data_IF_296685550064
#
_entry.id   IF_296685550064
#
_cell.length_a   1.000
_cell.length_b   1.000
_cell.length_c   1.000
_cell.angle_alpha   90.00
_cell.angle_beta   90.00
_cell.angle_gamma   90.00
#
_symmetry.space_group_name_H-M   'P 1'
#
loop_
_entity.id
_entity.type
_entity.pdbx_description
1 polymer ?
#
# COMPACT_ATOMS: atom_id res chain seq x y z
N UNK A 1 -52.06 2.52 4.60
CA UNK A 1 -50.52 2.12 4.89
C UNK A 1 -50.14 0.66 4.17
N UNK A 2 -48.71 0.60 3.35
CA UNK A 2 -47.57 1.19 3.55
C UNK A 2 -47.03 0.94 2.32
N UNK A 3 -46.31 1.73 1.30
CA UNK A 3 -45.10 2.85 1.50
C UNK A 3 -44.55 1.55 0.61
N UNK A 4 -43.66 0.97 -0.34
CA UNK A 4 -42.64 1.21 -1.13
C UNK A 4 -42.07 2.00 -2.65
N UNK A 5 -41.48 3.09 -2.36
CA UNK A 5 -41.11 4.24 -3.36
C UNK A 5 -39.63 3.68 -3.74
N UNK A 6 -39.88 3.70 -4.92
CA UNK A 6 -38.80 3.50 -5.57
C UNK A 6 -37.92 4.69 -5.81
N UNK A 7 -36.42 4.99 -5.28
CA UNK A 7 -35.14 6.04 -5.23
C UNK A 7 -34.52 5.55 -6.62
N UNK A 8 -34.89 6.55 -7.56
CA UNK A 8 -33.77 6.99 -8.81
C UNK A 8 -32.88 8.08 -7.83
N UNK A 9 -31.58 7.97 -7.75
CA UNK A 9 -30.79 8.89 -7.55
C UNK A 9 -30.47 9.84 -9.19
N UNK A 10 -30.58 10.85 -9.52
CA UNK A 10 -30.60 11.79 -10.68
C UNK A 10 -29.24 12.74 -10.18
N UNK A 11 -28.08 12.36 -10.52
CA UNK A 11 -26.75 13.65 -10.79
C UNK A 11 -26.95 14.74 -10.47
N UNK A 12 -26.67 15.81 -9.64
CA UNK A 12 -26.63 16.63 -9.62
C UNK A 12 -25.52 17.59 -10.86
N UNK A 13 -25.70 17.82 -11.74
CA UNK A 13 -24.65 18.77 -12.29
C UNK A 13 -25.09 19.99 -12.52
N UNK A 14 -24.05 21.54 -12.14
CA UNK A 14 -23.68 22.27 -11.53
C UNK A 14 -23.85 23.12 -13.04
N UNK A 15 -25.26 23.85 -13.42
CA UNK A 15 -24.66 24.81 -14.19
C UNK A 15 -25.68 26.20 -13.41
N UNK A 16 -24.47 27.35 -13.43
CA UNK A 16 -24.46 28.56 -13.30
C UNK A 16 -25.47 28.99 -14.25
N UNK A 17 -26.08 29.85 -14.69
CA UNK A 17 -26.17 31.12 -15.35
C UNK A 17 -27.10 32.26 -14.71
N UNK A 18 -26.54 33.16 -14.59
CA UNK A 18 -27.45 34.89 -14.60
C UNK A 18 -28.09 35.19 -15.94
N UNK A 19 -29.15 35.53 -15.67
CA UNK A 19 -30.47 36.82 -16.29
C UNK A 19 -31.93 36.95 -16.61
N UNK A 20 -32.11 38.19 -15.91
CA UNK A 20 -33.46 38.52 -16.24
C UNK A 20 -34.80 37.78 -16.57
N UNK A 21 -35.40 39.15 -16.14
CA UNK A 21 -36.96 39.68 -16.58
C UNK A 21 -37.76 39.23 -15.16
N UNK A 22 -37.82 40.84 -14.23
CA UNK A 22 -39.64 41.41 -13.99
C UNK A 22 -40.59 40.46 -14.48
N UNK A 23 -41.53 39.67 -14.06
CA UNK A 23 -43.42 39.71 -14.28
C UNK A 23 -43.54 39.03 -13.35
N UNK A 24 -44.65 40.10 -12.72
CA UNK A 24 -45.73 39.71 -11.54
C UNK A 24 -46.40 38.78 -11.74
N UNK A 25 -46.45 38.10 -10.09
CA UNK A 25 -47.68 37.11 -10.11
C UNK A 25 -48.74 37.82 -9.74
N UNK A 26 -49.55 38.06 -9.70
CA UNK A 26 -50.81 38.14 -9.34
C UNK A 26 -52.16 36.78 -8.37
N UNK A 27 -52.33 37.21 -7.29
CA UNK A 27 -53.26 36.40 -6.56
C UNK A 27 -54.05 37.22 -5.44
N UNK A 28 -55.32 37.19 -5.68
CA UNK A 28 -55.93 37.06 -4.13
C UNK A 28 -56.82 38.67 -4.10
N UNK A 29 -57.89 39.18 -4.89
CA UNK A 29 -58.52 40.61 -4.58
C UNK A 29 -58.71 40.93 -3.10
N UNK A 30 -57.70 42.57 -2.78
CA UNK A 30 -57.89 43.57 -2.24
C UNK A 30 -56.95 44.17 -2.49
N UNK A 31 -57.28 45.19 -3.29
CA UNK A 31 -56.11 46.68 -3.40
C UNK A 31 -56.09 47.92 -2.16
N UNK A 32 -55.32 47.92 -1.25
CA UNK A 32 -54.96 49.15 -0.54
C UNK A 32 -53.83 49.50 -0.95
N UNK A 33 -54.37 50.86 -1.77
CA UNK A 33 -53.02 52.14 -1.93
C UNK A 33 -52.84 52.96 -0.45
N UNK A 34 -51.46 52.79 -0.30
CA UNK A 34 -51.14 53.26 0.05
C UNK A 34 -50.81 53.84 1.83
N UNK A 35 -49.72 53.58 2.58
CA UNK A 35 -49.03 54.48 3.33
C UNK A 35 -47.75 54.24 3.20
N UNK A 36 -46.42 54.32 2.17
CA UNK A 36 -45.24 54.40 2.07
C UNK A 36 -45.06 55.56 3.14
N UNK A 37 -45.03 55.35 4.57
CA UNK A 37 -44.11 56.05 5.50
C UNK A 37 -43.27 55.59 6.66
N UNK A 38 -43.67 54.14 6.73
CA UNK A 38 -43.86 53.47 8.00
C UNK A 38 -42.11 52.91 8.11
N UNK A 39 -41.96 52.78 6.75
CA UNK A 39 -40.90 51.48 6.64
C UNK A 39 -39.51 52.24 6.07
N UNK A 40 -39.20 53.81 6.64
CA UNK A 40 -38.33 54.51 6.69
C UNK A 40 -37.69 54.07 8.08
N UNK A 41 -38.43 54.12 8.81
CA UNK A 41 -38.23 54.36 10.42
C UNK A 41 -37.74 52.80 11.11
N UNK A 42 -37.82 51.47 10.14
CA UNK A 42 -37.59 50.40 10.85
C UNK A 42 -36.23 49.98 10.06
N UNK A 43 -35.75 51.12 8.78
CA UNK A 43 -34.47 50.48 8.90
C UNK A 43 -33.56 51.40 9.44
N UNK A 44 -33.64 51.90 10.80
CA UNK A 44 -32.55 52.62 11.14
C UNK A 44 -32.94 51.74 12.77
N UNK A 45 -32.45 50.92 12.84
CA UNK A 45 -31.62 50.08 13.99
C UNK A 45 -31.62 48.44 13.95
N UNK A 46 -31.10 47.92 12.91
CA UNK A 46 -30.26 46.45 13.21
C UNK A 46 -28.97 46.38 12.10
N UNK A 47 -27.87 46.82 11.95
CA UNK A 47 -26.36 46.53 11.23
C UNK A 47 -25.67 46.06 12.28
N UNK A 48 -25.85 45.41 13.34
CA UNK A 48 -25.15 44.24 13.93
C UNK A 48 -24.51 44.01 12.67
N UNK A 49 -23.31 44.89 12.28
CA UNK A 49 -22.20 43.94 11.39
C UNK A 49 -21.50 43.22 12.75
N UNK A 50 -21.78 41.96 12.70
CA UNK A 50 -20.58 40.96 13.45
C UNK A 50 -19.00 41.31 13.07
N UNK A 51 -18.38 42.89 13.29
CA UNK A 51 -16.98 42.48 13.25
C UNK A 51 -16.47 41.25 13.70
N UNK A 52 -15.88 40.38 12.90
CA UNK A 52 -14.79 39.68 13.27
C UNK A 52 -13.43 40.00 13.41
N UNK A 53 -13.55 39.17 15.28
CA UNK A 53 -12.58 39.52 15.96
C UNK A 53 -10.87 39.30 15.51
N UNK A 54 -10.35 40.19 15.07
CA UNK A 54 -9.22 39.88 14.40
C UNK A 54 -8.11 40.68 15.99
N UNK A 55 -7.31 39.01 15.58
CA UNK A 55 -6.57 38.82 16.78
C UNK A 55 -5.00 40.05 16.47
N UNK A 56 -4.44 40.78 17.79
CA UNK A 56 -3.33 41.31 17.76
C UNK A 56 -2.32 40.51 17.10
N UNK A 57 -1.31 41.30 16.41
CA UNK A 57 -0.46 40.48 16.63
C UNK A 57 0.83 40.79 17.14
N UNK A 58 1.85 39.37 17.45
CA UNK A 58 3.11 39.29 18.01
C UNK A 58 3.82 40.86 18.05
N UNK A 59 4.01 41.19 17.09
CA UNK A 59 4.62 42.71 16.91
C UNK A 59 3.70 43.61 17.71
N UNK A 60 2.73 43.63 17.27
CA UNK A 60 1.58 45.06 17.79
C UNK A 60 1.76 45.27 19.61
N UNK A 61 1.65 43.22 19.71
CA UNK A 61 1.75 43.27 21.21
C UNK A 61 3.03 44.33 22.00
N UNK A 62 4.30 43.71 21.31
CA UNK A 62 5.52 44.15 21.39
C UNK A 62 5.45 45.87 21.70
N UNK A 63 4.68 46.17 20.49
CA UNK A 63 4.73 47.78 20.88
C UNK A 63 4.24 48.58 21.75
N UNK A 64 2.71 47.61 22.06
CA UNK A 64 1.88 48.08 23.44
C UNK A 64 2.31 47.99 24.29
N UNK A 65 3.17 47.20 24.52
CA UNK A 65 4.09 46.96 26.32
C UNK A 65 5.35 47.90 26.09
N UNK A 66 6.06 47.91 24.91
CA UNK A 66 7.12 48.90 25.36
C UNK A 66 7.13 50.10 25.87
N UNK A 67 5.66 50.50 25.02
CA UNK A 67 4.95 52.14 25.12
C UNK A 67 4.42 52.07 26.23
N UNK A 68 3.81 51.36 27.20
CA UNK A 68 3.25 51.13 28.31
C UNK A 68 4.37 51.08 29.06
N UNK A 69 5.45 50.42 28.86
CA UNK A 69 6.85 50.73 30.05
C UNK A 69 7.74 51.80 30.17
N UNK A 70 7.50 52.49 29.11
CA UNK A 70 7.94 54.06 28.78
C UNK A 70 6.88 54.98 29.83
N UNK A 71 5.57 54.65 30.60
CA UNK A 71 5.27 55.16 31.07
C UNK A 71 4.15 55.80 30.44
N UNK A 72 3.71 56.08 29.65
CA UNK A 72 2.38 55.97 28.43
C UNK A 72 1.15 55.63 29.23
N UNK A 73 0.38 56.61 28.93
CA UNK A 73 -0.91 56.22 29.73
C UNK A 73 -1.79 54.90 28.77
N UNK A 74 -2.52 54.04 29.34
CA UNK A 74 -3.26 53.34 28.36
C UNK A 74 -4.31 53.83 27.11
N UNK A 75 -4.72 55.23 27.66
CA UNK A 75 -5.43 55.95 26.73
C UNK A 75 -4.78 56.24 25.48
N UNK A 76 -3.76 57.05 25.45
CA UNK A 76 -2.78 57.39 24.75
C UNK A 76 -2.74 56.24 23.36
N UNK A 77 -2.08 55.17 24.00
CA UNK A 77 -1.56 54.44 23.20
C UNK A 77 -3.08 53.62 22.52
N UNK A 78 -3.91 53.32 23.17
CA UNK A 78 -5.67 53.48 22.30
C UNK A 78 -5.39 54.68 21.34
N UNK A 79 -5.71 55.48 21.45
CA UNK A 79 -5.76 57.05 20.42
C UNK A 79 -4.81 56.12 19.57
N UNK A 80 -3.52 56.18 20.00
CA UNK A 80 -2.88 56.23 18.63
C UNK A 80 -2.12 54.87 18.25
N UNK A 81 -2.95 53.74 18.03
CA UNK A 81 -2.83 53.07 17.73
C UNK A 81 -4.18 52.32 16.73
N UNK A 82 -5.20 52.87 17.55
CA UNK A 82 -6.57 52.56 17.24
C UNK A 82 -6.95 50.95 17.70
N UNK A 83 -6.29 50.87 18.60
CA UNK A 83 -7.19 49.76 19.73
C UNK A 83 -7.72 49.69 21.24
N UNK A 84 -9.17 49.23 20.96
CA UNK A 84 -9.50 49.18 22.09
C UNK A 84 -9.10 49.55 23.71
N UNK A 85 -8.73 50.38 24.75
CA UNK A 85 -8.38 50.45 25.32
C UNK A 85 -8.84 48.80 26.84
N UNK A 86 -9.77 48.37 26.15
CA UNK A 86 -9.68 47.20 27.18
C UNK A 86 -9.28 46.60 26.72
N UNK A 87 -8.41 45.91 25.29
CA UNK A 87 -7.74 45.36 25.06
C UNK A 87 -6.21 45.37 25.55
N UNK A 88 -6.12 46.54 25.40
CA UNK A 88 -4.18 47.09 25.75
C UNK A 88 -4.42 46.61 27.43
N UNK A 89 -5.32 46.88 28.56
CA UNK A 89 -5.47 46.85 29.86
C UNK A 89 -5.07 45.39 29.94
N UNK A 90 -5.92 44.43 29.10
CA UNK A 90 -5.71 42.92 29.14
C UNK A 90 -4.55 41.93 29.26
N UNK A 91 -3.89 42.99 28.24
CA UNK A 91 -2.47 42.78 27.56
C UNK A 91 -1.59 43.10 28.32
N UNK A 92 -2.05 43.90 29.28
CA UNK A 92 -0.95 44.85 30.06
C UNK A 92 -0.88 43.87 31.54
N UNK A 93 -1.92 43.76 31.76
CA UNK A 93 -2.28 42.52 33.15
C UNK A 93 -1.74 41.26 32.99
N UNK A 94 -1.64 40.62 31.78
CA UNK A 94 -0.80 39.57 31.38
C UNK A 94 0.28 39.70 31.28
N UNK A 95 0.79 41.00 30.91
CA UNK A 95 2.31 41.13 31.02
C UNK A 95 2.47 40.76 32.47
N UNK A 96 2.28 41.64 33.26
CA UNK A 96 2.52 42.14 34.44
C UNK A 96 2.86 40.44 35.23
N UNK A 97 1.63 39.93 34.90
CA UNK A 97 1.72 38.37 35.46
C UNK A 97 2.87 37.17 35.15
N UNK A 98 2.55 37.27 34.01
CA UNK A 98 3.24 36.33 33.57
C UNK A 98 4.73 36.49 32.71
N UNK A 99 5.03 38.13 32.75
CA UNK A 99 6.29 38.34 31.43
C UNK A 99 6.19 38.05 30.13
N UNK A 100 5.11 37.61 30.14
CA UNK A 100 5.14 37.07 28.35
C UNK A 100 4.50 37.72 27.05
N UNK A 101 4.99 38.50 26.22
CA UNK A 101 4.48 39.18 25.35
C UNK A 101 3.67 38.29 24.34
N UNK A 102 4.03 37.00 24.03
CA UNK A 102 3.56 36.18 23.12
C UNK A 102 2.05 35.66 23.51
N UNK A 103 1.71 34.80 22.55
CA UNK A 103 0.37 34.50 22.75
C UNK A 103 0.69 32.75 23.53
N UNK A 104 0.20 32.43 24.59
CA UNK A 104 0.05 30.82 24.81
C UNK A 104 -1.34 30.56 24.06
N UNK A 105 -0.68 29.39 23.01
CA UNK A 105 -2.04 28.38 23.02
C UNK A 105 -2.31 27.56 24.04
N UNK A 106 -3.66 27.45 24.01
CA UNK A 106 -4.39 26.90 24.91
C UNK A 106 -3.96 25.51 24.85
N UNK A 107 -3.57 24.51 26.04
CA UNK A 107 -3.37 23.21 25.57
C UNK A 107 -4.51 22.59 25.25
N UNK A 108 -4.77 22.27 24.30
CA UNK A 108 -6.21 21.94 23.65
C UNK A 108 -7.19 20.85 24.95
N UNK A 109 -7.69 19.61 24.69
CA UNK A 109 -8.99 19.55 25.13
C UNK A 109 -7.71 17.60 25.44
N UNK A 110 -7.34 17.24 26.60
CA UNK A 110 -6.69 16.27 26.91
C UNK A 110 -7.25 14.91 26.02
N UNK A 111 -6.14 14.25 25.87
CA UNK A 111 -6.28 13.24 25.05
C UNK A 111 -6.80 11.59 26.02
N UNK A 112 -7.67 11.17 25.64
CA UNK A 112 -8.34 9.83 26.33
C UNK A 112 -7.20 8.87 26.36
N UNK A 113 -6.47 8.15 25.42
CA UNK A 113 -5.10 7.61 25.73
C UNK A 113 -4.05 8.29 25.53
N UNK A 114 -3.21 7.65 26.33
CA UNK A 114 -1.65 8.56 26.35
C UNK A 114 -0.53 7.31 24.94
N UNK A 115 0.41 8.25 24.54
CA UNK A 115 1.26 7.40 23.48
C UNK A 115 1.36 6.21 23.71
N UNK A 116 1.86 5.92 25.26
CA UNK A 116 2.08 4.59 25.39
C UNK A 116 1.32 3.35 25.53
N UNK A 117 0.17 3.62 25.74
CA UNK A 117 -1.34 2.79 25.52
C UNK A 117 -1.36 2.53 24.13
N UNK A 118 -0.94 3.91 23.23
CA UNK A 118 -1.42 3.51 22.04
C UNK A 118 -0.53 2.33 21.28
N UNK A 119 1.15 2.64 21.46
CA UNK A 119 1.74 1.50 21.03
C UNK A 119 1.88 0.28 21.63
N UNK A 120 1.15 -0.14 23.04
CA UNK A 120 1.39 -1.15 23.25
C UNK A 120 -0.29 -2.15 22.89
N UNK A 121 -1.33 -1.19 22.69
CA UNK A 121 -2.42 -1.62 22.32
C UNK A 121 -1.70 -2.54 21.06
N UNK A 122 -1.25 -1.46 19.86
CA UNK A 122 -0.98 -1.56 18.47
C UNK A 122 0.02 -2.73 18.46
N UNK A 123 0.89 -2.88 19.48
CA UNK A 123 2.03 -3.82 19.90
C UNK A 123 1.29 -4.91 19.97
N UNK A 124 0.46 -5.44 20.55
CA UNK A 124 0.00 -6.47 21.10
C UNK A 124 -1.25 -7.14 20.05
N UNK A 125 -1.30 -6.42 19.16
CA UNK A 125 -2.82 -6.46 18.52
C UNK A 125 -2.38 -5.75 17.01
N UNK A 126 -1.01 -6.31 16.54
CA UNK A 126 -0.75 -6.16 15.39
C UNK A 126 -1.52 -6.50 14.37
N UNK A 127 -2.45 -7.35 14.06
CA UNK A 127 -3.40 -7.66 13.44
C UNK A 127 -4.64 -7.11 13.01
N UNK A 128 -5.29 -6.17 14.62
CA UNK A 128 -6.94 -6.27 14.69
C UNK A 128 -6.90 -4.88 14.02
N UNK A 129 -7.90 -4.61 13.68
CA UNK A 129 -8.69 -3.40 12.63
C UNK A 129 -8.93 -2.30 13.70
N UNK A 130 -8.61 -0.97 13.75
CA UNK A 130 -9.07 0.26 14.28
C UNK A 130 -10.16 0.09 15.04
N UNK A 131 -10.98 -0.58 14.57
CA UNK A 131 -12.60 -0.60 15.39
C UNK A 131 -12.50 -1.88 15.83
N UNK A 132 -11.56 -3.31 15.63
CA UNK A 132 -11.54 -3.93 16.94
C UNK A 132 -10.63 -3.43 17.92
N UNK A 133 -9.86 -2.59 17.95
CA UNK A 133 -8.46 -1.70 18.57
C UNK A 133 -9.52 -0.96 19.99
N UNK A 134 -10.55 -0.38 18.93
CA UNK A 134 -11.48 0.26 19.75
C UNK A 134 -12.66 -0.27 20.30
N UNK A 135 -12.67 -1.47 20.14
CA UNK A 135 -13.54 -2.04 21.18
C UNK A 135 -12.64 -3.05 22.14
N UNK A 136 -12.08 -3.02 22.15
CA UNK A 136 -10.93 -3.87 23.17
C UNK A 136 -10.67 -2.64 24.24
N UNK A 137 -10.19 -1.59 23.56
CA UNK A 137 -10.09 -0.42 24.58
C UNK A 137 -11.13 0.07 25.31
N UNK A 138 -12.13 -0.05 24.55
CA UNK A 138 -13.84 -0.03 25.32
C UNK A 138 -13.92 -0.82 26.36
N UNK A 139 -13.80 -2.11 26.79
CA UNK A 139 -13.71 -2.95 27.10
C UNK A 139 -12.81 -3.25 28.14
N UNK A 140 -11.92 -2.73 28.48
CA UNK A 140 -10.77 -2.57 29.49
C UNK A 140 -10.68 -1.15 30.00
N UNK A 141 -11.30 -0.50 29.06
CA UNK A 141 -11.04 0.88 29.82
C UNK A 141 -12.77 1.97 30.05
N UNK A 142 -13.38 1.30 29.61
CA UNK A 142 -14.86 1.73 29.75
C UNK A 142 -14.98 2.78 28.48
N UNK A 143 -13.61 3.09 28.06
CA UNK A 143 -14.01 4.80 27.40
C UNK A 143 -14.15 4.47 25.89
N UNK A 144 -15.19 4.77 25.23
CA UNK A 144 -15.47 4.52 24.17
C UNK A 144 -14.84 5.66 22.73
N UNK A 145 -13.78 4.89 22.10
CA UNK A 145 -13.07 5.93 21.38
C UNK A 145 -13.40 5.33 19.68
N UNK A 146 -13.81 7.02 18.82
CA UNK A 146 -14.32 6.09 17.78
C UNK A 146 -12.92 5.46 16.48
N UNK A 147 -13.14 5.10 15.74
CA UNK A 147 -12.32 4.53 14.83
C UNK A 147 -11.23 5.41 14.26
N UNK A 148 -11.41 6.54 14.07
CA UNK A 148 -11.25 7.83 13.32
C UNK A 148 -10.21 8.41 14.32
N UNK A 149 -10.41 7.98 15.42
CA UNK A 149 -9.46 8.60 16.49
C UNK A 149 -8.47 7.36 17.05
N UNK A 150 -8.42 6.26 17.06
CA UNK A 150 -7.78 5.43 17.24
C UNK A 150 -6.59 4.87 15.96
N UNK A 151 -7.29 5.57 15.11
CA UNK A 151 -6.42 5.26 13.63
C UNK A 151 -5.29 6.77 14.02
N UNK A 152 -5.58 7.78 14.04
CA UNK A 152 -4.91 9.30 14.32
C UNK A 152 -3.82 8.90 15.26
N UNK A 153 -3.96 8.35 16.40
CA UNK A 153 -3.85 8.23 17.90
C UNK A 153 -2.50 7.34 17.45
N UNK A 154 -2.76 6.22 17.14
CA UNK A 154 -1.90 4.97 16.77
C UNK A 154 -0.90 5.83 15.01
N UNK A 155 -1.00 6.22 14.56
CA UNK A 155 -0.75 7.48 13.50
C UNK A 155 0.83 8.35 14.11
N UNK A 156 -0.24 9.03 15.54
CA UNK A 156 1.40 9.49 16.28
C UNK A 156 2.39 8.66 16.70
N UNK A 157 1.98 7.76 16.84
CA UNK A 157 3.14 6.77 17.67
C UNK A 157 4.21 6.25 16.69
N UNK A 158 4.05 6.69 15.37
CA UNK A 158 4.64 6.08 14.30
C UNK A 158 4.62 4.57 13.63
N UNK A 159 3.38 4.00 14.09
CA UNK A 159 2.45 3.03 13.41
C UNK A 159 1.87 3.31 12.39
N UNK A 160 1.75 2.93 11.54
CA UNK A 160 1.08 2.45 10.14
C UNK A 160 0.62 1.58 9.89
N UNK A 161 -0.83 1.39 9.37
CA UNK A 161 -1.26 0.40 8.31
C UNK A 161 -1.02 -0.02 7.44
N UNK A 162 -0.18 -1.17 6.95
CA UNK A 162 0.21 -1.49 5.59
C UNK A 162 -0.15 -3.08 5.38
N UNK A 163 0.31 -3.41 3.84
CA UNK A 163 0.21 -5.30 3.60
C UNK A 163 1.51 -5.65 4.26
N UNK A 164 1.58 -6.97 5.55
CA UNK A 164 2.77 -8.00 5.57
C UNK A 164 2.92 -8.30 4.55
N UNK A 165 4.11 -9.27 4.17
CA UNK A 165 4.72 -9.51 3.62
C UNK A 165 4.77 -11.15 3.94
N UNK A 166 4.15 -11.90 2.96
CA UNK A 166 4.62 -13.65 3.19
C UNK A 166 5.58 -14.03 2.67
N UNK A 167 6.08 -15.00 3.83
CA UNK A 167 7.23 -15.82 3.31
C UNK A 167 7.24 -16.43 4.37
N UNK A 168 8.43 -17.51 4.04
CA UNK A 168 8.62 -18.75 5.31
C UNK A 168 9.33 -17.93 6.11
N UNK A 169 9.74 -18.18 7.42
CA UNK A 169 11.23 -17.91 7.64
C UNK A 169 12.13 -18.80 7.86
N UNK A 170 12.84 -18.21 7.20
CA UNK A 170 14.85 -18.64 7.12
C UNK A 170 14.76 -19.23 8.20
N UNK A 171 15.45 -20.40 8.32
CA UNK A 171 16.56 -20.96 9.55
C UNK A 171 17.96 -20.25 9.32
N UNK A 172 18.88 -20.64 10.09
CA UNK A 172 20.49 -20.09 10.17
C UNK A 172 20.97 -20.31 8.66
N UNK A 173 20.68 -22.12 8.77
CA UNK A 173 21.30 -22.86 7.80
C UNK A 173 20.57 -22.25 6.37
N UNK A 174 19.59 -22.04 6.33
CA UNK A 174 19.54 -21.62 4.81
C UNK A 174 20.02 -19.89 4.31
N UNK A 175 19.84 -19.43 5.45
CA UNK A 175 20.46 -18.25 5.59
C UNK A 175 21.92 -18.10 4.93
N UNK A 176 22.68 -19.06 5.70
CA UNK A 176 24.09 -19.04 5.06
C UNK A 176 24.22 -19.76 3.96
N UNK A 177 23.39 -20.67 3.58
CA UNK A 177 23.69 -21.43 2.37
C UNK A 177 23.49 -20.45 1.18
N UNK A 178 22.16 -19.88 1.11
CA UNK A 178 21.45 -18.42 0.64
C UNK A 178 22.88 -16.97 0.12
N UNK A 179 23.49 -17.18 1.37
CA UNK A 179 24.77 -16.29 1.66
C UNK A 179 25.69 -16.54 1.19
N UNK A 180 26.55 -17.65 0.34
CA UNK A 180 27.06 -18.23 -0.01
C UNK A 180 26.70 -18.43 -1.58
N UNK A 181 25.88 -18.89 -2.02
CA UNK A 181 25.11 -18.86 -3.21
C UNK A 181 25.66 -17.32 -3.58
N UNK A 182 24.79 -16.64 -3.21
CA UNK A 182 24.99 -14.89 -3.86
C UNK A 182 26.04 -14.87 -3.88
N UNK A 183 27.12 -14.92 -3.12
CA UNK A 183 28.90 -14.67 -3.26
C UNK A 183 29.37 -14.95 -4.66
N UNK A 184 29.33 -16.12 -4.77
CA UNK A 184 29.77 -17.17 -6.12
C UNK A 184 28.86 -16.40 -7.20
N UNK A 185 27.69 -16.11 -7.55
CA UNK A 185 26.90 -15.78 -8.71
C UNK A 185 26.81 -14.14 -8.62
N UNK A 186 26.83 -12.98 -7.41
CA UNK A 186 27.35 -12.18 -7.68
C UNK A 186 27.98 -10.94 -8.78
N UNK A 187 29.34 -11.64 -9.10
CA UNK A 187 30.38 -11.15 -9.93
C UNK A 187 29.92 -12.05 -11.36
N UNK A 188 29.04 -12.75 -11.79
CA UNK A 188 28.41 -13.66 -12.94
C UNK A 188 28.13 -12.41 -14.20
N UNK A 189 28.90 -12.79 -15.17
CA UNK A 189 28.49 -11.98 -15.97
C UNK A 189 27.50 -12.01 -17.07
N UNK A 190 27.16 -11.06 -17.61
CA UNK A 190 25.22 -11.41 -18.44
C UNK A 190 25.58 -12.89 -19.72
N UNK A 191 26.80 -13.15 -19.92
CA UNK A 191 27.12 -14.47 -20.71
C UNK A 191 26.76 -15.65 -20.31
N UNK A 192 27.26 -15.55 -18.98
CA UNK A 192 27.14 -16.63 -17.73
C UNK A 192 25.72 -17.17 -17.41
N UNK A 193 25.09 -15.90 -16.91
CA UNK A 193 23.32 -16.09 -16.75
C UNK A 193 22.63 -16.20 -18.50
N UNK A 194 23.29 -16.03 -19.68
CA UNK A 194 22.39 -15.96 -20.63
C UNK A 194 22.41 -17.89 -20.55
N UNK A 195 23.14 -18.66 -20.41
CA UNK A 195 22.82 -19.54 -20.61
C UNK A 195 21.84 -21.15 -19.24
N UNK A 196 21.29 -19.84 -18.39
CA UNK A 196 20.63 -20.32 -17.49
C UNK A 196 19.40 -20.02 -17.81
N UNK A 197 18.72 -21.24 -17.61
CA UNK A 197 16.52 -21.27 -18.17
C UNK A 197 16.28 -21.21 -16.16
N UNK A 198 15.40 -20.59 -15.75
CA UNK A 198 15.52 -20.49 -14.73
C UNK A 198 13.66 -20.40 -14.76
N UNK A 199 13.70 -21.71 -14.50
CA UNK A 199 12.34 -22.28 -14.46
C UNK A 199 11.33 -22.53 -12.90
N UNK A 200 9.70 -22.60 -12.74
CA UNK A 200 9.05 -22.47 -12.23
C UNK A 200 7.38 -22.99 -12.78
N UNK A 201 6.67 -23.54 -10.87
CA UNK A 201 5.20 -23.81 -10.85
C UNK A 201 4.45 -22.72 -10.55
N UNK A 202 3.73 -22.16 -10.81
CA UNK A 202 2.55 -21.19 -10.01
C UNK A 202 1.25 -21.93 -9.93
N UNK A 203 0.35 -21.26 -9.43
CA UNK A 203 -1.11 -21.21 -9.22
C UNK A 203 -2.02 -20.30 -9.84
N UNK A 204 -3.11 -20.54 -10.54
CA UNK A 204 -3.92 -19.29 -10.96
C UNK A 204 -5.24 -19.64 -10.36
N UNK A 205 -6.07 -19.07 -9.91
CA UNK A 205 -7.69 -19.28 -9.23
C UNK A 205 -8.63 -18.37 -9.54
N UNK A 206 -10.00 -18.31 -10.42
CA UNK A 206 -10.67 -17.29 -10.37
C UNK A 206 -11.12 -16.82 -8.77
N UNK A 207 -10.80 -17.39 -7.88
CA UNK A 207 -11.09 -16.37 -6.68
C UNK A 207 -9.66 -16.19 -6.37
N UNK A 208 -9.41 -14.75 -6.01
CA UNK A 208 -7.92 -13.97 -5.63
C UNK A 208 -8.73 -13.78 -4.32
N UNK A 209 -7.99 -14.29 -2.96
CA UNK A 209 -7.83 -14.66 -2.09
C UNK A 209 -7.30 -12.80 -1.44
N UNK A 210 -8.05 -12.45 -1.91
CA UNK A 210 -8.14 -10.30 -1.56
C UNK A 210 -8.62 -10.68 -0.04
N UNK A 211 -7.84 -11.70 1.22
CA UNK A 211 -7.87 -11.05 2.56
C UNK A 211 -7.40 -10.23 2.62
N UNK A 212 -7.44 -8.86 2.79
CA UNK A 212 -6.42 -7.75 2.72
C UNK A 212 -6.19 -7.38 3.93
N UNK A 213 -5.63 -8.89 5.06
CA UNK A 213 -4.55 -8.68 6.24
C UNK A 213 -3.88 -7.58 6.09
N UNK A 214 -4.27 -6.32 7.20
CA UNK A 214 -3.36 -5.43 7.13
C UNK A 214 -2.72 -5.27 8.58
N UNK A 215 -1.63 -4.90 8.83
CA UNK A 215 -0.92 -5.11 10.22
C UNK A 215 -0.12 -3.56 9.87
N UNK A 216 -0.34 -3.03 11.42
CA UNK A 216 0.43 -2.14 12.07
C UNK A 216 2.00 -2.17 12.06
N UNK A 217 2.38 -1.73 11.71
CA UNK A 217 4.20 -1.78 11.13
C UNK A 217 4.54 -0.27 11.15
N UNK A 218 5.61 0.15 11.74
CA UNK A 218 6.68 0.97 11.55
C UNK A 218 6.93 1.17 9.90
N UNK A 219 7.65 2.17 9.52
CA UNK A 219 7.89 2.53 8.08
C UNK A 219 9.57 1.83 8.25
N UNK A 220 9.67 1.31 6.66
CA UNK A 220 11.38 0.62 6.84
C UNK A 220 11.41 -0.52 7.33
N UNK A 221 9.99 -1.19 8.22
CA UNK A 221 10.17 -2.68 8.72
C UNK A 221 9.18 -3.73 7.94
N UNK A 222 9.30 -3.57 6.61
CA UNK A 222 8.73 -4.32 5.49
C UNK A 222 8.83 -6.11 5.71
N UNK A 223 10.42 -6.37 6.05
CA UNK A 223 10.77 -7.51 5.74
C UNK A 223 11.00 -8.12 7.36
N UNK A 224 10.79 -7.57 8.45
CA UNK A 224 11.16 -8.17 9.57
C UNK A 224 9.69 -9.35 10.04
N UNK A 225 10.64 -10.56 10.50
CA UNK A 225 9.54 -11.53 10.63
C UNK A 225 8.33 -11.10 11.60
N UNK A 226 8.47 -10.33 12.51
CA UNK A 226 6.83 -10.05 12.72
C UNK A 226 5.68 -9.43 12.29
N UNK A 227 6.16 -8.97 11.03
CA UNK A 227 5.70 -8.04 10.19
C UNK A 227 5.17 -9.28 9.13
N UNK A 228 5.80 -10.33 8.67
CA UNK A 228 5.49 -11.60 7.93
C UNK A 228 4.22 -12.29 8.19
N UNK A 229 4.03 -12.94 7.38
CA UNK A 229 2.39 -14.20 7.45
C UNK A 229 2.95 -15.32 6.41
N UNK A 230 2.73 -16.16 7.72
CA UNK A 230 3.06 -17.32 6.91
C UNK A 230 1.84 -18.15 6.17
N UNK A 231 2.37 -18.88 4.93
CA UNK A 231 1.39 -18.93 3.74
C UNK A 231 0.87 -20.31 4.55
N UNK A 232 -0.64 -20.34 4.69
CA UNK A 232 -1.52 -21.47 4.47
C UNK A 232 -1.20 -22.33 3.29
N UNK A 233 -1.56 -23.38 3.13
CA UNK A 233 -1.38 -24.32 1.81
C UNK A 233 -3.41 -24.08 1.44
N UNK A 234 -3.87 -23.87 0.15
CA UNK A 234 -5.02 -24.02 -0.03
C UNK A 234 -5.28 -25.25 -0.69
N UNK A 235 -6.92 -24.89 -0.62
CA UNK A 235 -7.47 -26.42 -1.30
C UNK A 235 -8.37 -25.76 -2.37
N UNK A 236 -8.15 -24.40 -3.20
CA UNK A 236 -9.12 -24.07 -3.91
C UNK A 236 -8.84 -24.36 -5.55
N UNK A 237 -9.95 -24.75 -6.28
CA UNK A 237 -9.67 -25.12 -7.70
C UNK A 237 -9.33 -23.99 -8.65
N UNK A 238 -8.42 -24.21 -9.49
CA UNK A 238 -7.17 -23.90 -10.22
C UNK A 238 -6.55 -24.23 -11.25
N UNK A 239 -5.79 -23.32 -12.13
CA UNK A 239 -4.75 -24.12 -12.88
C UNK A 239 -2.91 -23.93 -12.32
N UNK A 240 -2.42 -25.07 -11.79
CA UNK A 240 -1.33 -25.25 -11.72
C UNK A 240 -0.96 -24.89 -13.20
N UNK A 241 0.23 -23.79 -14.07
CA UNK A 241 0.92 -23.73 -14.21
C UNK A 241 2.34 -23.99 -14.26
N UNK A 242 3.12 -24.08 -15.28
CA UNK A 242 4.69 -24.38 -15.47
C UNK A 242 5.47 -23.55 -16.57
N UNK A 243 6.38 -22.70 -15.97
CA UNK A 243 7.32 -22.33 -17.15
C UNK A 243 8.38 -22.10 -17.05
N UNK A 244 9.42 -22.06 -17.90
CA UNK A 244 10.29 -21.06 -17.87
C UNK A 244 10.85 -19.62 -18.68
N UNK A 245 12.16 -19.28 -18.21
CA UNK A 245 12.21 -18.42 -18.96
C UNK A 245 13.82 -18.15 -19.21
N UNK A 246 14.44 -17.54 -20.32
CA UNK A 246 15.94 -18.02 -20.27
C UNK A 246 16.33 -16.19 -21.36
N UNK A 247 17.67 -15.79 -21.48
CA UNK A 247 17.69 -14.57 -21.91
C UNK A 247 17.58 -14.98 -23.54
N UNK A 248 16.82 -14.26 -24.06
CA UNK A 248 16.35 -13.88 -25.26
C UNK A 248 14.80 -14.85 -26.22
N UNK A 249 14.35 -15.54 -24.84
CA UNK A 249 13.46 -16.53 -25.14
C UNK A 249 12.50 -16.85 -23.99
N UNK A 250 11.62 -18.08 -24.10
CA UNK A 250 11.07 -18.77 -22.85
C UNK A 250 10.61 -19.57 -23.50
N UNK A 251 10.17 -20.64 -22.72
CA UNK A 251 8.84 -21.91 -23.11
C UNK A 251 7.65 -21.19 -23.07
N UNK A 252 6.68 -22.03 -23.99
CA UNK A 252 5.67 -22.07 -23.86
C UNK A 252 4.90 -22.34 -22.06
N UNK A 253 4.06 -21.86 -21.90
CA UNK A 253 3.43 -22.01 -20.74
C UNK A 253 2.42 -23.22 -20.63
N UNK A 254 3.13 -24.72 -19.87
CA UNK A 254 2.60 -25.37 -19.65
C UNK A 254 1.22 -25.47 -18.14
N UNK A 255 -0.05 -25.80 -18.73
CA UNK A 255 -1.04 -25.51 -18.02
C UNK A 255 -1.57 -27.00 -17.67
N UNK A 256 -1.89 -27.48 -16.16
CA UNK A 256 -2.59 -28.29 -16.06
C UNK A 256 -3.39 -28.42 -14.73
N UNK A 257 -4.63 -29.26 -14.67
CA UNK A 257 -5.49 -29.28 -13.03
C UNK A 257 -4.96 -30.09 -12.17
N UNK A 258 -3.55 -30.83 -12.60
CA UNK A 258 -3.22 -31.88 -11.61
C UNK A 258 -1.87 -31.18 -10.66
N UNK A 259 -1.67 -32.07 -9.44
CA UNK A 259 -0.61 -31.48 -8.49
C UNK A 259 0.40 -32.28 -9.18
N UNK A 260 1.95 -31.55 -9.27
CA UNK A 260 3.34 -31.69 -9.82
C UNK A 260 3.50 -33.14 -8.96
N UNK A 261 3.89 -34.07 -9.80
CA UNK A 261 4.65 -35.41 -9.27
C UNK A 261 6.16 -35.52 -10.10
N UNK A 262 6.86 -36.54 -9.36
CA UNK A 262 7.90 -36.52 -10.14
C UNK A 262 7.99 -37.36 -11.89
N UNK A 263 6.71 -38.19 -11.85
CA UNK A 263 6.80 -38.86 -13.64
C UNK A 263 5.99 -37.60 -13.93
N UNK A 264 4.96 -37.02 -13.57
CA UNK A 264 4.99 -35.91 -14.65
C UNK A 264 5.90 -34.65 -15.09
N UNK A 265 6.48 -34.45 -13.89
CA UNK A 265 7.73 -33.21 -13.84
C UNK A 265 8.73 -34.03 -15.04
N UNK A 266 9.08 -34.88 -15.17
CA UNK A 266 9.82 -36.18 -16.11
C UNK A 266 9.47 -36.14 -17.63
N UNK A 267 8.27 -36.70 -18.01
CA UNK A 267 7.53 -37.17 -19.23
C UNK A 267 7.30 -35.39 -19.70
N UNK A 268 6.88 -34.77 -19.40
CA UNK A 268 5.80 -33.58 -19.42
C UNK A 268 7.21 -32.56 -19.53
N UNK A 269 7.50 -32.03 -18.40
CA UNK A 269 8.32 -30.75 -18.03
C UNK A 269 9.75 -30.83 -18.82
N UNK A 270 10.46 -32.25 -18.75
CA UNK A 270 12.10 -32.33 -18.67
C UNK A 270 12.10 -32.91 -20.23
N UNK A 271 11.50 -33.98 -20.45
CA UNK A 271 11.34 -34.61 -21.64
C UNK A 271 10.78 -33.69 -22.94
N UNK A 272 9.47 -32.87 -23.10
CA UNK A 272 8.92 -31.72 -24.03
C UNK A 272 9.57 -30.40 -23.92
N UNK A 273 9.58 -29.92 -22.91
CA UNK A 273 10.25 -28.31 -22.91
C UNK A 273 11.48 -28.52 -22.43
N UNK A 274 12.83 -29.02 -21.57
CA UNK A 274 13.56 -28.53 -21.33
C UNK A 274 15.26 -29.31 -22.40
N UNK A 275 14.30 -30.46 -22.59
CA UNK A 275 15.11 -31.15 -23.61
C UNK A 275 15.45 -30.83 -24.71
N UNK A 276 14.89 -29.97 -25.19
CA UNK A 276 15.04 -29.15 -26.53
C UNK A 276 15.57 -27.98 -26.50
N UNK A 277 16.27 -27.29 -24.93
CA UNK A 277 16.89 -26.26 -24.95
C UNK A 277 18.53 -26.56 -24.73
N UNK A 278 18.53 -27.70 -24.00
CA UNK A 278 19.95 -28.43 -24.13
C UNK A 278 20.30 -28.56 -25.56
N UNK A 279 19.61 -29.18 -26.48
CA UNK A 279 20.06 -29.17 -28.05
C UNK A 279 20.03 -28.13 -28.69
N UNK A 280 19.75 -27.11 -27.91
CA UNK A 280 20.31 -25.67 -28.88
C UNK A 280 21.27 -25.02 -28.42
N UNK A 281 21.13 -25.28 -26.86
CA UNK A 281 22.21 -24.19 -26.64
C UNK A 281 23.61 -25.06 -26.00
N UNK A 282 23.50 -26.32 -25.94
CA UNK A 282 24.78 -27.27 -25.97
C UNK A 282 25.30 -27.17 -24.52
N UNK A 283 26.69 -27.55 -23.87
CA UNK A 283 27.05 -28.25 -22.98
C UNK A 283 26.92 -27.25 -21.55
N UNK A 284 27.14 -25.96 -22.39
CA UNK A 284 27.20 -24.35 -21.31
C UNK A 284 25.01 -24.55 -20.39
N UNK A 285 24.40 -24.84 -21.43
CA UNK A 285 22.90 -25.05 -20.66
C UNK A 285 22.75 -25.55 -19.08
N UNK A 286 22.28 -24.69 -18.35
CA UNK A 286 22.03 -24.53 -17.46
C UNK A 286 20.77 -24.84 -17.02
N UNK A 287 19.96 -25.41 -16.27
CA UNK A 287 19.01 -25.71 -15.98
C UNK A 287 18.68 -25.75 -14.45
N UNK A 288 17.81 -24.52 -14.31
CA UNK A 288 17.33 -23.62 -12.82
C UNK A 288 15.74 -24.50 -12.59
N UNK A 289 15.62 -25.26 -11.16
CA UNK A 289 14.38 -25.31 -10.87
C UNK A 289 14.88 -25.30 -9.55
N UNK A 290 13.17 -25.27 -8.64
CA UNK A 290 13.79 -25.20 -6.79
C UNK A 290 13.93 -26.45 -6.07
N UNK A 291 14.41 -26.50 -5.29
CA UNK A 291 14.10 -28.16 -4.93
C UNK A 291 12.79 -28.56 -4.03
N UNK A 292 12.12 -28.54 -4.45
CA UNK A 292 10.75 -29.14 -4.48
C UNK A 292 10.67 -30.39 -4.46
N UNK A 293 10.39 -31.51 -3.83
CA UNK A 293 9.92 -32.80 -3.82
C UNK A 293 9.70 -33.43 -5.31
N UNK A 294 9.15 -33.21 -5.97
CA UNK A 294 9.21 -33.61 -6.99
C UNK A 294 10.15 -33.70 -8.28
N UNK A 295 10.72 -32.62 -8.04
CA UNK A 295 12.17 -32.37 -8.92
C UNK A 295 13.27 -33.22 -8.26
N UNK A 296 13.06 -33.50 -6.82
CA UNK A 296 14.73 -34.50 -6.05
C UNK A 296 14.03 -35.92 -6.17
N UNK A 297 13.62 -36.21 -7.36
CA UNK A 297 12.82 -37.62 -6.86
C UNK A 297 14.22 -38.58 -8.02
N UNK A 298 14.83 -39.85 -7.72
CA UNK A 298 15.33 -40.40 -8.59
C UNK A 298 15.36 -40.82 -10.24
N UNK A 299 13.82 -41.06 -10.59
CA UNK A 299 13.23 -40.45 -12.01
C UNK A 299 14.03 -39.12 -12.85
N UNK A 300 13.66 -38.29 -12.05
CA UNK A 300 14.47 -37.13 -12.16
C UNK A 300 15.64 -37.40 -12.69
N UNK A 301 16.49 -37.42 -11.67
CA UNK A 301 18.36 -37.40 -11.30
C UNK A 301 18.14 -37.83 -12.28
N UNK A 302 17.98 -39.38 -13.29
CA UNK A 302 18.16 -40.15 -14.05
C UNK A 302 18.36 -39.51 -15.13
N UNK A 303 16.91 -39.12 -15.67
CA UNK A 303 16.63 -38.21 -16.68
C UNK A 303 17.42 -37.48 -16.70
N UNK A 304 17.70 -36.28 -16.36
CA UNK A 304 18.79 -35.59 -16.15
C UNK A 304 19.97 -35.33 -16.48
N UNK A 305 20.65 -36.60 -15.82
CA UNK A 305 21.82 -37.30 -16.38
C UNK A 305 21.91 -37.91 -17.49
N UNK A 306 20.75 -38.63 -17.90
CA UNK A 306 20.85 -39.72 -19.96
C UNK A 306 20.74 -38.07 -20.53
N UNK A 307 20.12 -36.60 -20.34
CA UNK A 307 20.19 -35.95 -21.18
C UNK A 307 21.39 -34.96 -21.03
N UNK A 308 21.96 -34.95 -20.42
CA UNK A 308 23.51 -34.39 -20.17
C UNK A 308 23.43 -32.92 -19.77
N UNK A 309 21.81 -33.10 -19.04
CA UNK A 309 21.54 -31.39 -18.44
C UNK A 309 22.32 -31.32 -17.27
N UNK A 310 22.64 -30.34 -17.34
CA UNK A 310 23.32 -29.71 -15.87
C UNK A 310 22.34 -29.17 -15.04
N UNK A 311 22.36 -29.18 -14.11
CA UNK A 311 21.45 -28.34 -13.29
C UNK A 311 21.73 -27.62 -11.77
N UNK A 312 21.67 -26.27 -11.92
CA UNK A 312 21.97 -24.97 -11.13
C UNK A 312 21.47 -25.80 -9.72
N UNK A 313 22.71 -25.36 -9.00
CA UNK A 313 22.77 -25.50 -7.30
C UNK A 313 21.60 -24.14 -6.76
N UNK A 314 20.37 -24.91 -6.24
CA UNK A 314 19.96 -23.83 -5.86
C UNK A 314 19.59 -23.66 -4.27
N UNK A 315 19.42 -22.30 -3.40
CA UNK A 315 19.48 -22.00 -2.47
C UNK A 315 18.04 -22.27 -1.92
N UNK A 316 17.46 -23.26 -0.77
CA UNK A 316 16.39 -23.10 -0.82
C UNK A 316 15.62 -21.95 0.05
N UNK A 317 14.28 -21.78 -0.21
CA UNK A 317 13.66 -20.84 -0.04
C UNK A 317 13.56 -19.79 -0.88
N UNK A 318 14.26 -19.34 -1.71
CA UNK A 318 14.78 -18.20 -2.60
C UNK A 318 13.85 -17.54 -3.74
N UNK A 319 12.30 -17.86 -3.18
CA UNK A 319 11.69 -16.90 -4.82
C UNK A 319 12.18 -15.86 -5.21
N UNK A 320 13.05 -14.98 -4.18
CA UNK A 320 13.39 -13.60 -4.81
C UNK A 320 14.35 -13.47 -5.45
N UNK A 321 15.28 -14.49 -5.52
CA UNK A 321 16.23 -14.86 -5.99
C UNK A 321 15.67 -15.40 -7.71
N UNK A 322 14.82 -15.50 -7.66
CA UNK A 322 14.01 -16.61 -9.33
C UNK A 322 13.21 -15.18 -9.58
N UNK A 323 14.07 -14.80 -10.76
CA UNK A 323 13.29 -14.11 -11.97
C UNK A 323 12.20 -14.27 -12.32
N UNK A 324 11.62 -15.40 -12.66
CA UNK A 324 10.39 -15.88 -13.15
C UNK A 324 9.13 -15.69 -12.00
N UNK A 325 9.43 -15.64 -10.83
CA UNK A 325 8.41 -14.88 -9.45
C UNK A 325 7.94 -13.58 -10.19
N UNK A 326 8.70 -12.91 -10.91
CA UNK A 326 8.15 -11.32 -11.45
C UNK A 326 7.38 -11.44 -12.55
N UNK A 327 8.03 -12.73 -13.32
CA UNK A 327 7.04 -12.46 -14.47
C UNK A 327 5.63 -12.76 -14.05
N UNK A 328 5.32 -14.23 -13.12
CA UNK A 328 4.04 -14.41 -12.46
C UNK A 328 3.29 -13.42 -12.01
N UNK A 329 3.93 -12.20 -11.44
CA UNK A 329 3.50 -11.13 -10.97
C UNK A 329 3.11 -10.43 -12.17
N UNK A 330 3.48 -10.06 -12.94
CA UNK A 330 3.29 -10.05 -14.39
C UNK A 330 2.00 -10.31 -15.25
N UNK A 331 2.17 -11.82 -15.19
CA UNK A 331 1.02 -12.08 -15.80
C UNK A 331 -0.30 -11.98 -14.69
N UNK A 332 -0.39 -11.95 -14.16
CA UNK A 332 -1.28 -12.24 -12.99
C UNK A 332 -1.72 -10.63 -12.93
N UNK A 333 -1.13 -9.80 -13.08
CA UNK A 333 -1.09 -8.17 -13.02
C UNK A 333 -1.99 -8.32 -14.12
N UNK A 334 -1.60 -8.61 -15.59
CA UNK A 334 -2.46 -8.30 -17.04
C UNK A 334 -4.08 -9.32 -17.04
N UNK A 335 -3.54 -10.33 -16.40
CA UNK A 335 -4.72 -11.44 -15.99
C UNK A 335 -6.43 -10.38 -15.56
N UNK A 336 -5.49 -9.55 -14.44
CA UNK A 336 -6.61 -8.90 -13.59
C UNK A 336 -6.97 -7.65 -14.02
N UNK A 337 -6.32 -6.84 -14.96
CA UNK A 337 -6.42 -6.01 -15.47
C UNK A 337 -7.39 -6.28 -16.95
N UNK A 338 -7.38 -7.47 -17.66
CA UNK A 338 -8.23 -7.91 -18.73
C UNK A 338 -9.64 -7.30 -18.63
N UNK A 339 -10.09 -6.32 -19.87
CA UNK A 339 -11.08 -5.98 -20.34
C UNK A 339 -12.67 -7.08 -19.70
N UNK A 340 -12.39 -8.35 -19.87
CA UNK A 340 -12.87 -9.34 -19.89
C UNK A 340 -12.70 -10.15 -18.87
N UNK A 341 -13.03 -10.30 -17.47
CA UNK A 341 -12.26 -11.07 -16.50
C UNK A 341 -12.87 -12.52 -16.87
N UNK A 342 -12.13 -13.50 -16.16
CA UNK A 342 -12.19 -15.13 -16.29
C UNK A 342 -13.36 -15.13 -15.36
N UNK A 343 -13.95 -15.64 -16.06
CA UNK A 343 -15.43 -16.38 -14.85
C UNK A 343 -15.57 -17.77 -14.26
N UNK A 344 -14.47 -18.69 -15.76
CA UNK A 344 -14.56 -19.57 -15.51
C UNK A 344 -13.54 -20.48 -15.76
N UNK A 345 -13.29 -21.86 -15.40
CA UNK A 345 -11.63 -22.01 -15.73
C UNK A 345 -11.07 -21.99 -17.05
N UNK A 346 -12.06 -22.82 -17.93
CA UNK A 346 -11.98 -22.99 -19.24
C UNK A 346 -11.06 -21.41 -19.69
N UNK A 347 -11.93 -20.45 -19.60
CA UNK A 347 -11.81 -18.94 -19.90
C UNK A 347 -10.42 -18.19 -19.13
N UNK A 348 -10.45 -18.83 -17.73
CA UNK A 348 -8.80 -18.33 -16.75
C UNK A 348 -7.58 -19.23 -17.89
N UNK A 349 -7.69 -20.67 -18.80
CA UNK A 349 -6.35 -20.96 -18.71
C UNK A 349 -6.08 -20.38 -20.45
N UNK A 350 -7.17 -19.70 -20.99
CA UNK A 350 -6.76 -19.08 -22.14
C UNK A 350 -6.20 -18.23 -22.09
N UNK A 351 -6.98 -17.34 -21.23
CA UNK A 351 -6.40 -16.14 -20.53
C UNK A 351 -4.58 -15.95 -20.02
N UNK A 352 -4.67 -17.20 -19.42
CA UNK A 352 -3.16 -17.60 -19.04
C UNK A 352 -2.30 -17.65 -20.26
N UNK A 353 -2.55 -18.70 -21.43
CA UNK A 353 -2.21 -18.42 -22.41
C UNK A 353 -1.46 -17.33 -23.02
N UNK A 354 -2.81 -16.60 -23.51
CA UNK A 354 -2.50 -15.24 -24.02
C UNK A 354 -1.55 -14.57 -23.52
N UNK A 355 -2.13 -13.88 -22.60
CA UNK A 355 -1.01 -13.08 -21.78
C UNK A 355 0.35 -13.62 -21.42
N UNK A 356 0.42 -14.58 -21.27
CA UNK A 356 2.56 -15.24 -21.35
C UNK A 356 2.88 -15.20 -22.62
N UNK A 357 1.97 -15.11 -23.87
CA UNK A 357 2.32 -14.82 -25.00
C UNK A 357 2.61 -13.03 -25.26
N UNK A 358 2.14 -12.14 -24.37
CA UNK A 358 1.55 -10.70 -24.40
C UNK A 358 3.14 -10.26 -24.09
N UNK A 359 3.75 -10.89 -23.02
CA UNK A 359 4.40 -10.63 -22.27
C UNK A 359 5.76 -10.24 -23.35
N UNK A 360 6.26 -8.84 -23.10
CA UNK A 360 7.36 -8.74 -23.83
C UNK A 360 8.45 -9.31 -23.44
N UNK A 361 9.66 -9.99 -24.65
CA UNK A 361 10.67 -10.55 -24.04
C UNK A 361 11.75 -9.91 -23.32
N UNK A 362 11.64 -8.48 -24.01
CA UNK A 362 12.55 -7.47 -22.95
C UNK A 362 12.58 -7.38 -21.70
N UNK A 363 11.33 -7.53 -21.23
CA UNK A 363 10.98 -7.48 -19.62
C UNK A 363 11.43 -7.74 -19.03
N UNK A 364 11.57 -9.78 -20.10
CA UNK A 364 11.97 -10.99 -19.20
C UNK A 364 13.24 -10.94 -19.02
N UNK A 365 13.96 -10.78 -20.45
CA UNK A 365 15.04 -10.43 -20.45
C UNK A 365 16.25 -9.22 -19.03
N UNK A 366 15.31 -7.91 -19.36
CA UNK A 366 15.94 -6.97 -18.23
C UNK A 366 15.64 -7.75 -16.75
N UNK A 367 14.78 -8.82 -16.39
CA UNK A 367 14.73 -9.54 -14.95
C UNK A 367 16.22 -10.44 -14.79
N UNK A 368 16.52 -11.27 -16.18
CA UNK A 368 17.30 -12.29 -16.17
C UNK A 368 18.65 -11.08 -15.92
N UNK A 369 18.73 -10.44 -16.36
CA UNK A 369 20.04 -9.32 -16.33
C UNK A 369 19.79 -8.70 -14.93
N UNK A 370 19.05 -8.61 -14.32
CA UNK A 370 18.98 -8.26 -13.11
C UNK A 370 19.60 -9.06 -11.76
N UNK A 371 20.37 -10.22 -12.39
CA UNK A 371 20.36 -11.18 -11.02
C UNK A 371 21.45 -11.23 -10.54
N UNK A 372 22.88 -10.23 -11.14
CA UNK A 372 23.93 -9.94 -10.34
C UNK A 372 23.71 -8.51 -9.71
N UNK A 373 22.84 -8.13 -9.70
CA UNK A 373 22.08 -6.78 -8.57
C UNK A 373 21.71 -7.35 -8.03
N UNK A 374 20.45 -8.38 -8.15
CA UNK A 374 19.99 -9.32 -6.81
C UNK A 374 20.80 -9.57 -5.86
N UNK A 375 21.50 -10.52 -6.50
CA UNK A 375 22.82 -10.84 -5.91
C UNK A 375 23.55 -10.23 -4.71
N UNK A 376 24.15 -8.73 -5.18
CA UNK A 376 24.48 -7.69 -4.14
C UNK A 376 23.81 -7.57 -2.98
N UNK A 377 22.51 -7.43 -3.49
CA UNK A 377 21.67 -6.40 -2.90
C UNK A 377 21.17 -8.21 -1.60
N UNK A 378 21.04 -8.86 -1.78
CA UNK A 378 21.56 -10.21 -0.74
C UNK A 378 21.96 -9.97 -0.02
N UNK A 379 23.65 -9.76 -0.28
CA UNK A 379 25.21 -9.58 0.24
C UNK A 379 24.88 -8.55 1.45
N UNK A 380 24.13 -7.44 0.72
CA UNK A 380 24.01 -6.32 1.93
C UNK A 380 23.23 -5.93 2.02
N UNK A 381 21.94 -6.98 2.34
CA UNK A 381 20.57 -7.39 3.35
C UNK A 381 20.61 -8.27 4.58
N UNK A 382 20.92 -7.79 5.61
CA UNK A 382 20.68 -8.56 7.11
C UNK A 382 19.84 -10.01 6.17
N UNK A 383 20.52 -11.22 7.08
CA UNK A 383 20.12 -12.36 6.17
C UNK A 383 18.62 -12.74 5.74
N UNK A 384 17.68 -11.83 5.45
CA UNK A 384 16.23 -12.14 6.11
C UNK A 384 15.19 -11.60 4.71
N UNK A 385 15.73 -11.28 4.02
CA UNK A 385 14.80 -10.64 2.27
C UNK A 385 16.01 -9.51 1.38
N UNK A 386 16.03 -9.42 0.28
CA UNK A 386 16.96 -8.71 -0.88
C UNK A 386 15.93 -7.20 -0.37
N UNK A 387 16.38 -6.12 -0.26
CA UNK A 387 16.02 -4.53 -0.92
C UNK A 387 16.12 -4.65 -2.07
N UNK A 388 15.25 -4.85 -2.81
CA UNK A 388 15.26 -3.93 -4.38
C UNK A 388 14.78 -2.67 -4.40
N UNK A 389 15.89 -1.62 -4.31
CA UNK A 389 15.73 -0.25 -4.39
C UNK A 389 14.83 -0.04 -4.79
N UNK A 390 14.64 1.19 -4.83
CA UNK A 390 13.28 2.37 -5.02
C UNK A 390 13.03 2.61 -6.49
N UNK A 391 14.22 2.42 -7.37
CA UNK A 391 13.76 3.22 -8.40
C UNK A 391 12.66 2.23 -9.55
N UNK A 392 13.07 0.40 -9.69
CA UNK A 392 12.40 0.10 -10.18
C UNK A 392 10.57 -0.59 -9.33
N UNK A 393 10.11 -0.04 -8.20
CA UNK A 393 9.45 -0.98 -7.62
C UNK A 393 8.19 0.04 -7.42
N UNK A 394 7.04 0.37 -8.53
CA UNK A 394 5.60 0.21 -8.46
C UNK A 394 5.17 -1.54 -7.96
N UNK A 395 4.71 -1.81 -6.73
CA UNK A 395 4.21 -2.84 -6.86
C UNK A 395 4.97 -4.20 -7.15
N UNK A 396 5.48 -5.03 -6.06
CA UNK A 396 5.58 -6.36 -5.46
C UNK A 396 4.25 -7.17 -5.19
N UNK A 397 3.93 -7.58 -5.32
CA UNK A 397 2.52 -8.67 -5.14
C UNK A 397 1.41 -8.33 -5.26
N UNK A 398 1.37 -8.60 -6.61
CA UNK A 398 -0.20 -9.13 -6.99
C UNK A 398 -0.30 -10.07 -7.99
N UNK A 399 -0.98 -11.35 -7.12
CA UNK A 399 -1.12 -12.48 -8.11
C UNK A 399 -0.55 -13.78 -8.07
N UNK A 400 0.73 -14.58 -7.52
CA UNK A 400 1.06 -15.28 -7.51
C UNK A 400 0.88 -16.42 -6.10
N UNK A 401 0.19 -17.29 -6.22
CA UNK A 401 -0.71 -18.00 -5.04
C UNK A 401 0.54 -19.53 -5.68
N UNK A 402 1.50 -19.71 -4.44
CA UNK A 402 2.67 -20.45 -4.87
C UNK A 402 2.88 -21.32 -3.31
N UNK A 403 3.16 -22.80 -3.87
CA UNK A 403 2.67 -23.66 -2.28
C UNK A 403 4.48 -24.13 -2.24
N UNK A 404 4.62 -24.61 -1.61
CA UNK A 404 6.11 -25.42 -0.90
C UNK A 404 5.35 -26.92 -0.93
N UNK A 405 5.98 -27.26 -2.04
CA UNK A 405 5.59 -29.07 -1.57
C UNK A 405 6.61 -29.93 -0.97
#
# INVERSE_FOLDING_TARGET
MQITGILQMVRIVRHNDESVRERYIRNGGKEVKLFTSALKAFQCSNRIVMAQRKHLDDILRGRIIRRLECGRTQLEVSEELGIDQSVISRLWQRFQDDGNVSRCYSTGRLRVTTPDENRYLAKRNRRSTASDLSRLLSLATGVTVSRQTMYRHIGHTGLYVRRPVRCVPLTTTHCRLRLTWNREHALWTPQQWYCVMFSDESRFSLQSDSRRTLIWRVPGTRYHQENTIKRHRYGGAGWLVWGGIILGSRIDLHVQSVTMTGHIYRDVILEQHVRLFRGAMGAEFLFMDDNARPHRTNIVDECLQSEDITRMDWPAYSPDLNPIEHVWDMLGRRISTRQHPSTCLPELRRALLDEWCNIPQDQIDNLILSMSRRCKACLHSPADILRIDHHINHVILLFVNRFFF
#
